data_IF_449334127466
#
_entry.id   IF_449334127466
#
_cell.length_a   1.000
_cell.length_b   1.000
_cell.length_c   1.000
_cell.angle_alpha   90.00
_cell.angle_beta   90.00
_cell.angle_gamma   90.00
#
_symmetry.space_group_name_H-M   'P 1'
#
loop_
_entity.id
_entity.type
_entity.pdbx_description
1 polymer ?
#
# COMPACT_ATOMS: atom_id res chain seq x y z
N UNK A 1 21.12 -37.47 6.45
CA UNK A 1 21.56 -36.11 6.50
C UNK A 1 20.53 -35.60 5.43
N UNK A 2 20.37 -34.63 5.88
CA UNK A 2 19.27 -33.33 5.93
C UNK A 2 19.45 -32.32 4.99
N UNK A 3 18.71 -32.63 3.91
CA UNK A 3 18.84 -31.25 3.02
C UNK A 3 17.64 -30.49 3.05
N UNK A 4 17.54 -29.43 4.17
CA UNK A 4 16.92 -28.37 4.20
C UNK A 4 17.60 -27.01 3.15
N UNK A 5 16.43 -26.95 2.28
CA UNK A 5 16.36 -26.20 1.35
C UNK A 5 16.09 -25.19 1.78
N UNK A 6 17.25 -24.23 1.67
CA UNK A 6 16.85 -22.77 2.70
C UNK A 6 15.84 -22.04 1.50
N UNK A 7 14.44 -22.51 2.14
CA UNK A 7 13.23 -21.08 2.26
C UNK A 7 13.64 -19.71 2.66
N UNK A 8 13.43 -18.83 0.88
CA UNK A 8 13.88 -17.56 1.04
C UNK A 8 12.70 -16.95 1.71
N UNK A 9 11.68 -17.44 3.15
CA UNK A 9 10.90 -17.08 3.58
C UNK A 9 11.01 -15.77 4.02
N UNK A 10 10.74 -14.33 4.33
CA UNK A 10 11.00 -13.21 4.64
C UNK A 10 10.06 -12.65 5.99
N UNK A 11 9.27 -13.33 6.75
CA UNK A 11 8.74 -13.36 7.61
C UNK A 11 9.81 -12.14 8.44
N UNK A 12 8.51 -10.98 8.92
CA UNK A 12 8.50 -9.54 9.24
C UNK A 12 8.49 -9.62 10.59
N UNK A 13 7.34 -9.45 10.81
CA UNK A 13 7.05 -9.61 12.47
C UNK A 13 5.21 -9.46 12.11
N UNK A 14 4.95 -9.55 12.90
CA UNK A 14 3.01 -9.90 13.09
C UNK A 14 2.43 -9.19 14.16
N UNK A 15 1.23 -8.57 14.34
CA UNK A 15 0.51 -7.31 14.58
C UNK A 15 -0.73 -8.36 16.07
N UNK A 16 -1.00 -8.33 16.68
CA UNK A 16 -2.13 -8.75 17.81
C UNK A 16 -2.89 -7.78 17.42
N UNK A 17 -4.39 -7.78 16.77
CA UNK A 17 -5.04 -7.15 16.75
C UNK A 17 -6.59 -7.26 16.91
N UNK A 18 -6.78 -8.55 18.15
CA UNK A 18 -8.00 -9.20 18.66
C UNK A 18 -7.66 -10.75 18.49
N UNK A 19 -6.92 -10.42 17.19
CA UNK A 19 -6.00 -12.21 16.74
C UNK A 19 -5.00 -11.82 16.05
N UNK A 20 -4.06 -12.53 16.18
CA UNK A 20 -2.37 -12.62 15.59
C UNK A 20 -2.26 -12.57 14.38
N UNK A 21 -1.75 -11.64 13.22
CA UNK A 21 -1.89 -11.68 11.79
C UNK A 21 -0.27 -11.46 11.65
N UNK A 22 -0.11 -12.00 10.50
CA UNK A 22 1.54 -11.78 9.90
C UNK A 22 1.47 -10.54 9.17
N UNK A 23 2.69 -9.92 9.01
CA UNK A 23 3.21 -9.06 8.43
C UNK A 23 4.72 -9.18 7.43
N UNK A 24 4.50 -9.85 6.34
CA UNK A 24 5.39 -10.14 5.40
C UNK A 24 5.80 -8.94 4.76
N UNK A 25 7.08 -9.18 3.99
CA UNK A 25 7.82 -8.21 3.25
C UNK A 25 8.24 -9.02 2.04
N UNK A 26 8.21 -8.30 1.24
CA UNK A 26 8.28 -8.71 -0.29
C UNK A 26 8.04 -9.87 -0.52
N UNK A 27 6.49 -10.28 -0.26
CA UNK A 27 5.92 -11.59 -0.23
C UNK A 27 5.97 -12.29 -1.26
N UNK A 28 5.98 -13.93 -1.13
CA UNK A 28 6.04 -14.62 -2.09
C UNK A 28 3.94 -15.07 -2.55
N UNK A 29 4.12 -15.35 -3.67
CA UNK A 29 2.41 -15.28 -3.82
C UNK A 29 1.74 -16.12 -2.89
N UNK A 30 2.87 -17.52 -2.07
CA UNK A 30 2.18 -18.15 -0.76
C UNK A 30 1.67 -17.63 0.46
N UNK A 31 2.34 -16.22 0.60
CA UNK A 31 2.71 -15.65 1.34
C UNK A 31 1.12 -14.07 1.50
N UNK A 32 0.61 -13.77 -0.01
CA UNK A 32 0.03 -12.82 0.00
C UNK A 32 -1.08 -13.76 -0.37
N UNK A 33 -1.50 -15.47 0.06
CA UNK A 33 -2.17 -15.87 0.23
C UNK A 33 -2.94 -16.23 1.44
N UNK A 34 -1.84 -16.43 2.37
CA UNK A 34 -2.04 -16.35 3.70
C UNK A 34 -2.53 -14.91 4.44
N UNK A 35 -2.14 -13.82 3.80
CA UNK A 35 -2.72 -12.81 4.41
C UNK A 35 -4.19 -12.61 3.54
N UNK A 36 -3.99 -12.53 2.14
CA UNK A 36 -5.91 -12.59 1.76
C UNK A 36 -6.77 -13.53 2.32
N UNK A 37 -6.53 -14.58 2.88
CA UNK A 37 -7.17 -15.44 3.66
C UNK A 37 -7.22 -15.63 5.07
N UNK A 38 -5.96 -14.86 5.73
CA UNK A 38 -6.59 -14.14 6.97
C UNK A 38 -8.06 -13.50 6.98
N UNK A 39 -8.85 -12.81 7.78
CA UNK A 39 -10.04 -12.19 7.34
C UNK A 39 -10.88 -13.05 8.05
N UNK A 40 -12.00 -11.63 8.63
CA UNK A 40 -12.83 -12.11 9.55
C UNK A 40 -13.62 -13.54 9.08
N UNK A 41 -14.37 -13.96 9.81
CA UNK A 41 -16.08 -14.77 10.18
C UNK A 41 -17.00 -13.91 9.31
N UNK A 42 -17.00 -12.63 8.48
CA UNK A 42 -17.88 -11.90 7.61
C UNK A 42 -17.50 -12.86 6.66
N UNK A 43 -18.79 -13.01 6.69
CA UNK A 43 -18.47 -14.00 4.95
C UNK A 43 -18.34 -12.40 3.43
N UNK A 44 -17.76 -13.26 2.73
CA UNK A 44 -17.38 -11.82 1.89
C UNK A 44 -16.79 -10.72 1.27
N UNK A 45 -15.82 -10.69 2.72
CA UNK A 45 -14.44 -9.46 2.58
C UNK A 45 -13.37 -10.12 2.72
N UNK A 46 -12.81 -9.84 2.00
CA UNK A 46 -11.24 -10.43 2.01
C UNK A 46 -10.26 -9.39 0.86
N UNK A 47 -9.47 -9.12 1.93
CA UNK A 47 -8.47 -8.43 1.40
C UNK A 47 -6.59 -8.14 2.11
N UNK A 48 -5.95 -7.79 1.05
CA UNK A 48 -4.58 -7.47 1.34
C UNK A 48 -4.26 -5.96 1.35
N UNK A 49 -4.03 -5.11 2.17
CA UNK A 49 -3.73 -4.05 3.04
C UNK A 49 -2.16 -4.14 2.27
N UNK A 50 -1.49 -2.85 2.11
CA UNK A 50 0.17 -2.77 1.80
C UNK A 50 0.66 -1.66 1.89
N UNK A 51 1.69 -1.36 2.10
CA UNK A 51 2.93 -0.33 2.25
C UNK A 51 3.79 -0.46 1.86
N UNK A 52 4.43 0.12 0.37
CA UNK A 52 5.45 -0.08 -0.52
C UNK A 52 6.67 1.43 0.08
N UNK A 53 7.73 1.39 0.09
CA UNK A 53 8.64 1.86 0.41
C UNK A 53 9.55 2.03 -0.44
N UNK A 54 9.52 2.95 -1.43
CA UNK A 54 10.27 3.13 -2.48
C UNK A 54 12.30 3.29 -1.95
N UNK A 55 12.15 3.70 -0.70
CA UNK A 55 13.50 4.34 -0.12
C UNK A 55 14.46 2.98 0.06
N UNK A 56 13.49 1.81 0.33
CA UNK A 56 14.41 0.49 0.71
C UNK A 56 13.88 -0.48 -0.36
N UNK A 57 13.06 -0.01 -0.99
CA UNK A 57 12.24 -0.78 -2.20
C UNK A 57 11.68 -2.01 -1.42
N UNK A 58 11.03 -1.82 -0.44
CA UNK A 58 10.04 -2.77 0.46
C UNK A 58 8.73 -2.95 -0.11
N UNK A 59 7.95 -3.97 -0.22
CA UNK A 59 6.51 -4.41 0.28
C UNK A 59 6.00 -4.96 1.33
N UNK A 60 5.21 -4.14 2.06
CA UNK A 60 4.85 -4.85 3.30
C UNK A 60 3.61 -5.25 2.92
N UNK A 61 3.13 -6.59 3.32
CA UNK A 61 1.74 -6.87 3.40
C UNK A 61 1.31 -7.23 4.81
N UNK A 62 0.06 -7.39 4.66
CA UNK A 62 -0.86 -7.52 5.90
C UNK A 62 -2.40 -7.38 6.20
N UNK A 63 -2.64 -8.49 6.72
CA UNK A 63 -4.25 -8.36 6.62
C UNK A 63 -5.35 -7.13 6.51
N UNK A 64 -6.28 -7.04 5.83
CA UNK A 64 -7.24 -5.63 5.56
C UNK A 64 -7.70 -5.24 6.91
N UNK A 65 -8.00 -5.91 7.87
CA UNK A 65 -8.43 -5.60 9.07
C UNK A 65 -7.71 -4.82 9.99
N UNK A 66 -6.01 -4.96 9.21
CA UNK A 66 -4.87 -3.97 10.10
C UNK A 66 -5.28 -2.49 9.40
N UNK A 67 -5.60 -2.03 9.90
CA UNK A 67 -4.68 -0.17 9.54
C UNK A 67 -3.93 0.21 9.27
N UNK A 68 -3.50 0.94 8.31
CA UNK A 68 -2.29 1.17 8.02
C UNK A 68 -1.75 1.75 8.68
N UNK A 69 -2.55 2.71 9.05
CA UNK A 69 -1.86 3.59 10.40
C UNK A 69 -1.55 2.77 11.55
N UNK A 70 -2.16 1.45 12.02
CA UNK A 70 -1.21 0.86 12.72
C UNK A 70 -0.01 -0.33 12.14
N UNK A 71 -0.62 -0.46 11.38
CA UNK A 71 0.82 -1.55 10.44
C UNK A 71 2.36 -0.58 10.53
N UNK A 72 1.87 0.82 10.27
CA UNK A 72 3.38 2.23 10.26
C UNK A 72 3.56 2.41 11.61
N UNK A 73 2.70 2.24 12.64
CA UNK A 73 3.43 2.10 13.96
C UNK A 73 4.27 1.37 14.79
N UNK A 74 3.63 -0.11 13.51
CA UNK A 74 4.40 -1.13 14.19
C UNK A 74 5.79 -1.23 13.40
N UNK A 75 5.08 -0.94 12.03
CA UNK A 75 6.56 -1.81 11.21
C UNK A 75 8.38 -0.15 11.43
N UNK A 76 7.48 0.96 11.56
CA UNK A 76 8.27 1.96 11.35
C UNK A 76 8.54 2.83 12.51
N UNK A 77 7.87 2.78 13.83
CA UNK A 77 7.89 2.95 14.88
C UNK A 77 7.80 4.91 14.33
N UNK A 78 6.91 4.95 14.11
CA UNK A 78 6.28 6.27 13.48
C UNK A 78 4.15 6.27 13.57
N UNK A 79 3.87 8.00 13.32
CA UNK A 79 2.73 8.07 13.42
C UNK A 79 2.25 7.47 11.63
N UNK A 80 0.76 7.53 11.72
CA UNK A 80 0.43 7.16 10.46
C UNK A 80 0.64 8.13 9.58
N UNK A 81 0.53 9.57 9.99
CA UNK A 81 0.92 10.61 8.78
C UNK A 81 1.96 10.60 8.25
N UNK A 82 2.77 9.65 8.54
CA UNK A 82 4.17 9.39 7.55
C UNK A 82 3.57 8.96 5.91
N UNK A 83 2.64 8.43 5.69
CA UNK A 83 1.99 8.14 4.42
C UNK A 83 1.83 9.26 3.60
N UNK A 84 1.62 10.43 4.25
CA UNK A 84 1.48 11.58 3.47
C UNK A 84 2.44 12.87 3.65
N UNK A 85 3.71 11.96 3.72
CA UNK A 85 5.22 12.74 4.05
C UNK A 85 6.15 12.35 3.13
N UNK A 86 6.37 13.20 1.78
CA UNK A 86 6.86 12.85 0.48
C UNK A 86 8.53 12.25 1.21
N UNK A 87 8.93 12.86 2.11
CA UNK A 87 10.57 12.57 2.75
C UNK A 87 10.50 10.70 2.87
N UNK A 88 9.15 10.29 3.51
CA UNK A 88 9.20 8.74 3.61
C UNK A 88 8.83 8.25 2.13
N UNK A 89 8.93 8.92 1.55
CA UNK A 89 8.64 8.01 0.22
C UNK A 89 7.85 6.67 -0.16
N UNK A 90 6.94 6.67 0.59
CA UNK A 90 6.06 5.78 1.24
C UNK A 90 4.58 5.56 -0.05
N UNK A 91 3.78 4.26 0.11
CA UNK A 91 2.59 4.58 -0.56
C UNK A 91 1.86 3.18 -0.91
N UNK A 92 0.55 3.66 0.16
CA UNK A 92 0.18 2.55 0.95
C UNK A 92 -1.42 2.38 -0.37
N UNK A 93 -2.13 1.30 -0.17
CA UNK A 93 -3.23 0.17 -0.53
C UNK A 93 -4.01 -0.41 0.12
N UNK A 94 -4.95 -1.27 -0.95
CA UNK A 94 -5.77 -2.23 -0.90
C UNK A 94 -6.05 -3.20 -2.31
N UNK A 95 -5.76 -4.34 -1.58
CA UNK A 95 -6.04 -5.62 -3.08
C UNK A 95 -7.28 -6.34 -2.30
N UNK A 96 -7.87 -6.53 -2.91
CA UNK A 96 -10.12 -6.75 -3.03
C UNK A 96 -10.07 -8.14 -3.88
N UNK A 97 -9.20 -8.30 -4.47
CA UNK A 97 -9.62 -9.67 -5.90
C UNK A 97 -8.59 -10.62 -5.47
N UNK A 98 -9.04 -11.95 -5.94
CA UNK A 98 -8.52 -12.70 -5.65
C UNK A 98 -6.82 -13.44 -6.37
N UNK A 99 -6.64 -11.97 -7.48
CA UNK A 99 -5.30 -12.40 -8.60
C UNK A 99 -4.37 -10.97 -8.20
N UNK A 100 -4.61 -10.94 -6.61
CA UNK A 100 -3.76 -9.75 -6.18
C UNK A 100 -3.43 -8.23 -6.40
N UNK A 101 -4.89 -8.46 -7.34
CA UNK A 101 -5.18 -6.76 -8.34
C UNK A 101 -5.21 -5.18 -7.48
N UNK A 102 -4.88 -4.09 -7.19
CA UNK A 102 -4.87 -3.21 -6.52
C UNK A 102 -6.44 -2.53 -7.27
N UNK A 103 -7.08 -2.25 -6.81
CA UNK A 103 -8.22 -1.65 -7.17
C UNK A 103 -8.92 -0.76 -6.45
N UNK A 104 -8.76 -0.54 -5.10
CA UNK A 104 -8.57 0.81 -4.33
C UNK A 104 -7.41 0.86 -3.57
N UNK A 105 -6.83 2.52 -4.06
CA UNK A 105 -5.55 2.69 -2.92
C UNK A 105 -6.47 3.98 -1.76
N UNK A 106 -7.28 3.43 -1.12
CA UNK A 106 -8.24 3.95 0.04
C UNK A 106 -7.44 5.30 0.47
N UNK A 107 -6.69 4.74 0.83
CA UNK A 107 -6.18 6.09 1.64
C UNK A 107 -5.20 7.28 0.73
N UNK A 108 -4.38 6.66 0.15
CA UNK A 108 -3.93 7.71 -0.65
C UNK A 108 -4.49 8.67 -1.58
N UNK A 109 -5.77 8.36 -2.56
CA UNK A 109 -6.60 9.39 -3.05
C UNK A 109 -7.38 9.82 -2.20
N UNK A 110 -8.10 9.74 -0.87
CA UNK A 110 -8.68 10.20 -0.19
C UNK A 110 -8.12 11.87 0.29
N UNK A 111 -6.67 11.04 0.92
CA UNK A 111 -5.56 12.42 1.81
C UNK A 111 -4.91 13.51 0.65
N UNK A 112 -4.71 12.71 -0.33
CA UNK A 112 -4.25 13.67 -1.38
C UNK A 112 -5.67 14.56 -2.20
N UNK A 113 -6.51 14.09 -2.11
CA UNK A 113 -7.70 14.49 -2.84
C UNK A 113 -8.43 16.05 -1.82
N UNK A 114 -7.89 16.07 -0.57
CA UNK A 114 -8.13 16.80 0.34
C UNK A 114 -7.41 17.74 0.38
N UNK A 115 -5.86 17.56 0.69
CA UNK A 115 -4.65 18.61 1.30
C UNK A 115 -4.25 19.21 -0.04
N UNK A 116 -4.66 18.93 -1.37
CA UNK A 116 -4.40 19.67 -2.45
C UNK A 116 -2.52 20.11 -2.46
N UNK A 117 -1.63 18.77 -1.85
CA UNK A 117 -0.66 18.79 -1.62
C UNK A 117 0.25 18.84 -2.62
N UNK A 118 0.58 20.05 -3.34
CA UNK A 118 1.36 19.50 -4.91
C UNK A 118 2.77 18.66 -4.81
N UNK A 119 3.29 18.88 -3.96
CA UNK A 119 5.05 18.04 -3.49
C UNK A 119 4.92 16.35 -3.30
N UNK A 120 3.69 16.01 -2.91
CA UNK A 120 3.02 14.61 -2.44
C UNK A 120 2.43 14.47 -4.16
N UNK A 121 1.82 14.97 -4.98
CA UNK A 121 1.20 15.28 -6.35
C UNK A 121 2.60 14.81 -7.00
N UNK A 122 3.82 15.70 -7.09
CA UNK A 122 4.75 15.69 -8.05
C UNK A 122 5.75 14.50 -7.41
N UNK A 123 5.70 13.89 -6.05
CA UNK A 123 6.39 12.86 -5.75
C UNK A 123 5.94 11.86 -6.41
N UNK A 124 4.66 11.46 -6.17
CA UNK A 124 4.03 10.02 -6.65
C UNK A 124 3.87 10.19 -8.13
N UNK A 125 4.16 10.88 -8.98
CA UNK A 125 3.94 10.98 -10.43
C UNK A 125 5.47 10.95 -11.02
N UNK A 126 6.45 11.52 -10.38
CA UNK A 126 8.10 10.95 -10.97
C UNK A 126 8.41 10.16 -10.04
N UNK A 127 8.16 9.42 -9.07
CA UNK A 127 8.64 8.20 -8.69
C UNK A 127 8.48 6.73 -9.20
N UNK A 128 9.72 6.10 -9.80
CA UNK A 128 9.69 4.86 -10.13
C UNK A 128 8.84 3.66 -9.17
N UNK A 129 7.52 3.15 -9.67
CA UNK A 129 6.63 2.23 -8.64
C UNK A 129 7.03 1.16 -9.13
N UNK A 130 7.86 1.25 -10.36
CA UNK A 130 7.66 -0.36 -11.36
C UNK A 130 8.16 -1.36 -10.60
N UNK A 131 9.02 -1.85 -9.92
CA UNK A 131 9.87 -2.35 -8.86
C UNK A 131 8.55 -3.16 -7.57
N UNK A 132 7.05 -2.50 -8.00
CA UNK A 132 6.15 -3.07 -7.12
C UNK A 132 5.23 -4.28 -8.17
N UNK A 133 5.04 -3.92 -9.24
CA UNK A 133 4.76 -5.17 -10.13
C UNK A 133 5.64 -6.41 -10.01
N UNK A 134 6.46 -6.52 -9.23
CA UNK A 134 7.36 -7.91 -9.18
C UNK A 134 6.01 -8.58 -8.23
N UNK A 135 5.24 -8.08 -7.28
CA UNK A 135 4.17 -8.24 -6.36
C UNK A 135 3.14 -8.30 -6.53
N UNK A 136 2.65 -7.12 -7.17
CA UNK A 136 1.03 -6.91 -7.11
C UNK A 136 1.08 -6.57 -8.06
N UNK A 137 -0.67 -6.53 -8.73
CA UNK A 137 -0.65 -6.29 -10.10
C UNK A 137 -1.25 -4.64 -10.05
N UNK A 138 -1.04 -3.72 -10.92
CA UNK A 138 -2.34 -2.28 -10.84
C UNK A 138 -3.33 -2.93 -11.52
N UNK A 139 -4.73 -2.40 -10.95
CA UNK A 139 -5.20 -2.53 -12.14
C UNK A 139 -5.11 -1.47 -13.38
N UNK A 140 -5.83 -1.40 -14.45
CA UNK A 140 -6.24 -0.61 -15.85
C UNK A 140 -6.58 0.07 -15.19
N UNK A 141 -7.31 0.26 -14.24
CA UNK A 141 -8.00 1.86 -13.68
C UNK A 141 -6.94 2.83 -12.85
N UNK A 142 -5.67 2.42 -12.34
CA UNK A 142 -4.55 2.88 -11.79
C UNK A 142 -4.33 4.10 -13.10
N UNK A 143 -3.90 3.40 -14.39
CA UNK A 143 -3.17 3.88 -15.68
C UNK A 143 -4.33 4.99 -16.43
N UNK A 144 -5.64 4.71 -16.44
CA UNK A 144 -6.75 4.68 -17.03
C UNK A 144 -7.71 5.78 -16.19
N UNK A 145 -7.36 5.93 -14.99
CA UNK A 145 -8.45 6.92 -14.35
C UNK A 145 -7.36 7.68 -13.17
N UNK A 146 -6.87 7.21 -12.24
CA UNK A 146 -6.06 7.44 -11.19
C UNK A 146 -4.84 8.60 -11.42
N UNK A 147 -3.91 7.86 -12.35
CA UNK A 147 -2.67 8.92 -12.88
C UNK A 147 -3.38 10.05 -13.85
N UNK A 148 -4.41 9.92 -14.85
CA UNK A 148 -4.65 10.69 -14.92
C UNK A 148 -5.17 12.15 -14.10
N UNK A 149 -6.25 11.63 -12.66
CA UNK A 149 -6.69 12.79 -11.91
C UNK A 149 -5.41 13.16 -11.50
N UNK A 150 -4.07 12.56 -11.12
CA UNK A 150 -3.47 12.82 -10.12
C UNK A 150 -2.84 14.56 -11.17
N UNK A 151 -2.30 13.88 -12.59
CA UNK A 151 -1.99 15.04 -13.59
C UNK A 151 -2.91 16.17 -13.05
N UNK A 152 -4.17 16.26 -13.57
CA UNK A 152 -5.21 16.91 -13.45
C UNK A 152 -4.60 18.00 -12.27
N UNK A 153 -4.58 17.30 -11.22
CA UNK A 153 -4.64 17.79 -9.84
C UNK A 153 -3.59 18.65 -9.39
N UNK A 154 -2.23 18.33 -10.08
CA UNK A 154 -1.31 18.67 -9.73
C UNK A 154 -1.30 20.37 -10.71
N UNK A 155 -1.43 20.08 -11.73
CA UNK A 155 -1.79 21.48 -13.03
C UNK A 155 -3.18 22.27 -12.31
N UNK A 156 -3.82 21.97 -11.04
CA UNK A 156 -4.75 22.72 -10.58
C UNK A 156 -3.70 23.57 -9.58
N UNK A 157 -3.39 22.89 -9.14
CA UNK A 157 -2.41 23.52 -7.55
C UNK A 157 -1.48 24.06 -8.25
N UNK A 158 -0.54 23.73 -9.30
CA UNK A 158 0.44 24.68 -10.25
C UNK A 158 -0.19 26.12 -10.50
N UNK A 159 -1.61 25.93 -10.62
CA UNK A 159 -2.66 27.09 -11.92
C UNK A 159 -3.07 27.93 -10.31
N UNK A 160 -2.94 27.78 -9.11
CA UNK A 160 -3.56 28.35 -8.05
C UNK A 160 -5.43 28.08 -8.26
N UNK A 161 -5.78 27.17 -8.69
CA UNK A 161 -7.48 26.59 -8.88
C UNK A 161 -7.58 25.68 -8.38
N UNK A 162 -6.83 25.42 -6.93
CA UNK A 162 -7.27 24.30 -6.10
C UNK A 162 -9.16 24.87 -5.24
N UNK A 163 -9.49 24.09 -5.35
CA UNK A 163 -11.05 24.22 -4.50
C UNK A 163 -11.13 24.45 -2.92
N UNK A 164 -10.97 25.30 -2.29
CA UNK A 164 -10.70 25.86 -0.83
C UNK A 164 -12.03 25.55 -0.28
N UNK A 165 -11.86 24.41 -0.10
CA UNK A 165 -13.09 23.82 1.22
C UNK A 165 -13.30 24.11 1.89
#
# INVERSE_FOLDING_TARGET
MIKIRKFNEEFYDAINYGNYHEIFVNPTKKELDIVYNEGFDIEDYRGVRFIGDNSTKKLYVFNSSILHSTAVKKIFNKPGRILLDPDYQMISGIIENSDYIVSSSDSLMYDIKKDNNSYMLEFLLETDWSWLDKYIYFSDWWDKTMVPELILQSIKVEQGLEDID
#
